data_IF_277220652509
#
_entry.id   IF_277220652509
#
_cell.length_a   1.000
_cell.length_b   1.000
_cell.length_c   1.000
_cell.angle_alpha   90.00
_cell.angle_beta   90.00
_cell.angle_gamma   90.00
#
_symmetry.space_group_name_H-M   'P 1'
#
loop_
_entity.id
_entity.type
_entity.pdbx_description
1 polymer ?
#
# COMPACT_ATOMS: atom_id res chain seq x y z
N UNK A 1 39.49 -0.45 41.66
CA UNK A 1 39.24 -1.99 40.96
C UNK A 1 37.87 -2.54 41.64
N UNK A 2 37.76 -3.22 42.93
CA UNK A 2 36.23 -3.84 42.83
C UNK A 2 35.00 -3.00 42.71
N UNK A 3 34.79 -1.86 42.88
CA UNK A 3 34.05 -0.54 42.76
C UNK A 3 33.08 -0.61 40.82
N UNK A 4 34.36 -0.64 39.94
CA UNK A 4 34.09 -0.81 38.54
C UNK A 4 33.71 -2.22 38.30
N UNK A 5 34.02 -3.16 39.02
CA UNK A 5 33.65 -4.49 38.72
C UNK A 5 32.36 -4.71 39.27
N UNK A 6 32.20 -4.66 40.13
CA UNK A 6 30.31 -4.12 40.78
C UNK A 6 29.68 -3.24 39.51
N UNK A 7 30.44 -2.14 39.00
CA UNK A 7 29.36 -1.47 38.71
C UNK A 7 29.19 -2.21 36.89
N UNK A 8 29.89 -2.59 36.60
CA UNK A 8 30.21 -3.32 35.32
C UNK A 8 29.17 -4.82 35.59
N UNK A 9 29.06 -5.56 36.38
CA UNK A 9 28.06 -6.41 36.85
C UNK A 9 26.64 -5.81 36.76
N UNK A 10 26.54 -5.26 37.58
CA UNK A 10 25.31 -4.54 37.22
C UNK A 10 24.84 -4.30 36.11
N UNK A 11 25.21 -3.19 35.52
CA UNK A 11 24.89 -3.20 33.97
C UNK A 11 25.04 -4.12 33.24
N UNK A 12 25.58 -5.24 33.30
CA UNK A 12 25.34 -6.53 32.83
C UNK A 12 24.07 -7.23 33.00
N UNK A 13 23.64 -7.29 34.39
CA UNK A 13 22.40 -7.76 34.65
C UNK A 13 21.50 -7.11 34.28
N UNK A 14 21.63 -5.92 33.91
CA UNK A 14 20.58 -4.94 33.11
C UNK A 14 19.78 -5.22 31.83
N UNK A 15 21.62 -5.47 30.94
CA UNK A 15 21.19 -5.64 29.64
C UNK A 15 20.84 -6.99 29.23
N UNK A 16 21.16 -8.10 30.22
CA UNK A 16 20.31 -9.02 30.09
C UNK A 16 18.88 -9.28 30.14
N UNK A 17 18.26 -8.64 31.13
CA UNK A 17 16.88 -8.07 31.32
C UNK A 17 16.19 -7.30 30.06
N UNK A 18 17.26 -6.32 29.54
CA UNK A 18 16.81 -5.60 28.22
C UNK A 18 16.85 -6.77 27.15
N UNK A 19 17.51 -7.59 26.87
CA UNK A 19 17.84 -8.41 25.69
C UNK A 19 16.87 -9.84 26.22
N UNK A 20 16.41 -10.11 27.39
CA UNK A 20 15.10 -10.97 27.49
C UNK A 20 13.44 -10.05 27.28
N UNK A 21 13.30 -9.27 27.35
CA UNK A 21 12.02 -7.72 27.03
C UNK A 21 12.12 -7.56 25.83
N UNK A 22 13.32 -7.53 24.86
CA UNK A 22 13.25 -7.30 23.20
C UNK A 22 13.25 -8.91 22.87
N UNK A 23 13.21 -9.83 23.11
CA UNK A 23 12.97 -11.11 22.71
C UNK A 23 11.74 -11.45 22.75
N UNK A 24 11.28 -10.92 23.72
CA UNK A 24 9.61 -11.15 24.07
C UNK A 24 8.59 -10.12 23.20
N UNK A 25 9.09 -9.16 23.10
CA UNK A 25 8.52 -8.13 22.35
C UNK A 25 9.13 -8.94 20.57
N UNK A 26 9.61 -9.29 20.30
CA UNK A 26 10.10 -9.69 18.80
C UNK A 26 9.64 -10.99 19.09
N UNK A 27 9.19 -11.61 19.63
CA UNK A 27 8.17 -13.10 19.58
C UNK A 27 6.76 -12.62 19.55
N UNK A 28 6.24 -11.79 19.86
CA UNK A 28 4.63 -11.06 20.20
C UNK A 28 4.64 -10.53 18.03
N UNK A 29 5.93 -9.49 18.52
CA UNK A 29 5.93 -8.81 16.73
C UNK A 29 5.43 -10.03 15.72
N UNK A 30 6.08 -11.12 15.87
CA UNK A 30 6.30 -12.01 14.81
C UNK A 30 4.84 -12.97 14.87
N UNK A 31 4.37 -13.51 15.82
CA UNK A 31 3.14 -13.69 16.05
C UNK A 31 1.92 -13.17 15.79
N UNK A 32 1.87 -12.02 15.67
CA UNK A 32 1.29 -10.50 15.09
C UNK A 32 1.43 -10.34 13.32
N UNK A 33 2.35 -10.83 12.81
CA UNK A 33 2.89 -10.67 11.00
C UNK A 33 2.12 -11.81 10.88
N UNK A 34 2.46 -13.17 11.38
CA UNK A 34 1.40 -14.23 11.03
C UNK A 34 0.60 -14.22 10.81
N UNK A 35 -0.02 -13.40 11.98
CA UNK A 35 -1.68 -13.53 12.07
C UNK A 35 -2.32 -12.66 10.85
N UNK A 36 -1.90 -11.76 10.38
CA UNK A 36 -1.79 -10.30 9.95
C UNK A 36 -1.73 -11.08 8.06
N UNK A 37 -0.77 -12.07 7.92
CA UNK A 37 -0.21 -12.79 6.58
C UNK A 37 -1.36 -13.64 6.42
N UNK A 38 -1.89 -14.60 7.20
CA UNK A 38 -3.45 -15.35 7.43
C UNK A 38 -4.40 -14.65 6.69
N UNK A 39 -4.58 -13.52 7.77
CA UNK A 39 -6.12 -12.83 7.17
C UNK A 39 -5.71 -12.12 5.71
N UNK A 40 -4.45 -11.74 5.57
CA UNK A 40 -4.43 -10.80 4.16
C UNK A 40 -4.45 -12.32 3.18
N UNK A 41 -4.34 -13.25 3.17
CA UNK A 41 -4.45 -14.74 2.42
C UNK A 41 -5.99 -15.20 2.28
N UNK A 42 -6.25 -15.20 3.57
CA UNK A 42 -7.54 -15.54 3.74
C UNK A 42 -8.92 -14.48 2.67
N UNK A 43 -8.69 -13.05 2.76
CA UNK A 43 -9.17 -11.80 2.26
C UNK A 43 -8.67 -12.16 0.32
N UNK A 44 -7.63 -12.80 0.35
CA UNK A 44 -7.10 -12.48 -1.25
C UNK A 44 -8.07 -13.50 -2.01
N UNK A 45 -8.36 -14.86 -1.34
CA UNK A 45 -8.75 -15.99 -1.53
C UNK A 45 -10.87 -15.40 -1.42
N UNK A 46 -11.04 -15.03 -0.87
CA UNK A 46 -12.66 -14.66 -1.00
C UNK A 46 -12.87 -13.36 -1.92
N UNK A 47 -11.55 -12.35 -2.62
CA UNK A 47 -11.57 -11.92 -3.41
C UNK A 47 -11.28 -12.69 -4.73
N UNK A 48 -11.16 -13.79 -4.69
CA UNK A 48 -10.72 -14.61 -5.92
C UNK A 48 -12.18 -14.99 -6.58
N UNK A 49 -12.94 -15.61 -5.10
CA UNK A 49 -14.34 -15.95 -5.36
C UNK A 49 -15.44 -15.09 -5.82
N UNK A 50 -15.54 -14.01 -5.31
CA UNK A 50 -15.94 -12.89 -5.67
C UNK A 50 -15.86 -12.70 -7.20
N UNK A 51 -14.48 -12.45 -7.45
CA UNK A 51 -14.07 -12.24 -8.88
C UNK A 51 -14.55 -13.81 -9.88
N UNK A 52 -14.49 -14.60 -9.53
CA UNK A 52 -15.39 -15.97 -10.30
C UNK A 52 -16.68 -15.90 -10.12
N UNK A 53 -17.63 -15.15 -9.03
CA UNK A 53 -18.64 -15.41 -9.06
C UNK A 53 -19.31 -14.26 -9.97
N UNK A 54 -18.03 -12.97 -10.41
CA UNK A 54 -19.18 -11.77 -10.84
C UNK A 54 -18.63 -12.56 -11.93
N UNK A 55 -17.58 -13.06 -13.03
CA UNK A 55 -17.48 -13.77 -14.30
C UNK A 55 -18.37 -14.33 -14.17
N UNK A 56 -18.63 -15.12 -14.06
CA UNK A 56 -20.00 -16.69 -14.11
C UNK A 56 -21.27 -15.42 -14.28
N UNK A 57 -21.10 -14.50 -13.30
CA UNK A 57 -22.77 -14.08 -13.27
C UNK A 57 -23.34 -13.21 -14.25
N UNK A 58 -21.72 -12.73 -15.10
CA UNK A 58 -21.92 -11.67 -15.85
C UNK A 58 -21.90 -12.46 -17.45
N UNK A 59 -21.47 -13.95 -17.21
CA UNK A 59 -21.28 -15.07 -18.43
C UNK A 59 -22.99 -15.51 -18.67
N UNK A 60 -23.62 -15.90 -17.63
CA UNK A 60 -24.90 -15.96 -17.71
C UNK A 60 -26.01 -14.84 -17.90
N UNK A 61 -25.65 -13.71 -18.02
CA UNK A 61 -26.50 -12.60 -18.35
C UNK A 61 -26.55 -12.44 -19.31
N UNK A 62 -25.16 -12.48 -20.28
CA UNK A 62 -25.40 -12.27 -21.73
C UNK A 62 -25.76 -13.55 -22.16
N UNK A 63 -25.84 -15.27 -21.92
CA UNK A 63 -25.95 -15.68 -22.68
C UNK A 63 -27.88 -15.93 -22.65
N UNK A 64 -28.18 -15.03 -21.49
CA UNK A 64 -29.60 -14.87 -21.19
C UNK A 64 -30.25 -13.88 -22.24
N UNK A 65 -29.17 -12.75 -22.39
CA UNK A 65 -29.21 -11.98 -23.51
C UNK A 65 -28.94 -11.96 -24.65
N UNK A 66 -28.36 -13.22 -25.21
CA UNK A 66 -28.51 -13.60 -26.43
C UNK A 66 -29.40 -14.26 -26.76
N UNK A 67 -29.86 -15.36 -26.10
CA UNK A 67 -31.33 -15.95 -26.13
C UNK A 67 -32.12 -14.93 -26.75
N UNK A 68 -32.58 -14.47 -25.71
CA UNK A 68 -33.58 -13.37 -25.92
C UNK A 68 -33.72 -12.78 -27.45
N UNK A 69 -32.23 -12.19 -27.44
CA UNK A 69 -32.19 -11.38 -29.14
C UNK A 69 -32.38 -12.47 -30.38
N UNK A 70 -31.79 -14.19 -30.10
CA UNK A 70 -31.64 -14.96 -31.05
C UNK A 70 -33.01 -15.40 -31.61
N UNK A 71 -33.84 -15.90 -30.63
CA UNK A 71 -35.12 -17.05 -30.24
C UNK A 71 -36.29 -16.14 -30.05
N UNK A 72 -36.12 -14.32 -29.96
CA UNK A 72 -37.66 -13.69 -30.14
C UNK A 72 -38.79 -13.57 -28.46
N UNK A 73 -37.78 -14.46 -27.53
CA UNK A 73 -38.65 -15.23 -26.36
C UNK A 73 -39.21 -14.19 -25.99
N UNK A 74 -40.51 -14.85 -25.47
CA UNK A 74 -41.58 -14.03 -24.42
C UNK A 74 -40.83 -13.40 -23.33
N UNK A 75 -41.03 -12.33 -22.89
CA UNK A 75 -40.45 -12.15 -21.12
C UNK A 75 -40.36 -12.54 -20.29
N UNK A 76 -41.76 -13.79 -20.30
CA UNK A 76 -41.97 -15.04 -19.30
C UNK A 76 -41.15 -15.96 -19.28
N UNK A 77 -40.40 -16.61 -21.35
CA UNK A 77 -39.60 -17.30 -20.98
C UNK A 77 -38.44 -17.12 -20.76
N UNK A 78 -37.89 -15.79 -20.79
CA UNK A 78 -36.72 -15.53 -19.98
C UNK A 78 -36.85 -15.29 -19.04
N UNK A 79 -37.96 -14.84 -18.14
CA UNK A 79 -37.97 -14.95 -16.41
C UNK A 79 -37.97 -16.61 -15.88
N UNK A 80 -38.57 -17.43 -16.88
CA UNK A 80 -38.04 -18.81 -16.40
C UNK A 80 -36.47 -19.22 -16.45
N UNK A 81 -35.93 -18.44 -17.05
CA UNK A 81 -34.42 -19.25 -17.71
C UNK A 81 -33.62 -18.43 -16.87
N UNK A 82 -34.32 -17.11 -16.14
CA UNK A 82 -33.22 -16.45 -14.86
C UNK A 82 -33.54 -17.56 -13.61
N UNK A 83 -34.98 -17.77 -13.40
CA UNK A 83 -35.09 -19.15 -12.38
C UNK A 83 -34.07 -20.13 -12.42
N UNK A 84 -33.96 -20.84 -13.54
CA UNK A 84 -33.45 -22.17 -14.04
C UNK A 84 -32.16 -22.08 -13.75
N UNK A 85 -31.31 -20.87 -14.24
CA UNK A 85 -30.18 -19.98 -14.02
C UNK A 85 -29.70 -20.00 -12.92
N UNK A 86 -30.60 -19.64 -11.18
CA UNK A 86 -30.48 -19.77 -10.05
C UNK A 86 -29.90 -18.16 -9.94
N UNK A 87 -30.62 -17.04 -10.91
CA UNK A 87 -29.78 -15.38 -11.70
C UNK A 87 -31.11 -14.85 -10.75
N UNK A 88 -31.12 -14.65 -9.45
CA UNK A 88 -31.88 -13.81 -8.51
C UNK A 88 -32.09 -12.26 -9.56
N UNK A 89 -33.11 -11.58 -9.02
CA UNK A 89 -33.13 -10.06 -9.05
C UNK A 89 -31.77 -9.36 -8.19
N UNK A 90 -31.92 -9.83 -6.87
CA UNK A 90 -30.55 -9.45 -5.96
C UNK A 90 -29.35 -9.94 -6.79
N UNK A 91 -29.23 -10.30 -7.70
CA UNK A 91 -27.52 -10.60 -8.31
C UNK A 91 -27.36 -10.07 -9.28
N UNK A 92 -28.10 -8.75 -9.98
CA UNK A 92 -28.76 -8.31 -10.74
C UNK A 92 -28.14 -6.62 -10.20
N UNK A 93 -28.39 -6.58 -9.27
CA UNK A 93 -28.42 -5.18 -8.38
C UNK A 93 -26.91 -5.11 -7.81
N UNK A 94 -26.45 -6.50 -6.96
CA UNK A 94 -25.38 -6.51 -6.56
C UNK A 94 -23.87 -6.86 -7.39
N UNK A 95 -24.67 -7.18 -8.51
CA UNK A 95 -23.62 -7.25 -10.16
C UNK A 95 -23.38 -5.33 -10.21
N UNK A 96 -24.55 -5.12 -10.40
CA UNK A 96 -24.47 -3.45 -10.94
C UNK A 96 -23.42 -2.56 -9.88
N UNK A 97 -23.76 -2.93 -8.16
CA UNK A 97 -23.15 -2.41 -7.29
C UNK A 97 -21.62 -2.87 -7.59
N UNK A 98 -21.02 -4.28 -7.61
CA UNK A 98 -19.84 -4.33 -7.58
C UNK A 98 -19.39 -3.69 -8.64
N UNK A 99 -19.71 -3.34 -10.13
CA UNK A 99 -19.18 -2.30 -11.10
C UNK A 99 -19.07 -1.42 -10.87
N UNK A 100 -20.39 -0.60 -10.24
CA UNK A 100 -19.60 0.70 -9.73
C UNK A 100 -18.68 0.98 -8.86
N UNK A 101 -18.50 0.04 -7.94
CA UNK A 101 -17.33 -0.03 -6.94
C UNK A 101 -15.71 -0.09 -7.63
N UNK A 102 -15.73 -1.11 -8.54
CA UNK A 102 -14.57 -1.34 -9.54
C UNK A 102 -14.16 0.11 -10.54
N UNK A 103 -15.45 0.76 -10.59
CA UNK A 103 -15.11 2.20 -11.85
C UNK A 103 -14.91 3.25 -10.90
N UNK A 104 -15.38 3.60 -9.65
CA UNK A 104 -14.94 4.39 -8.52
C UNK A 104 -13.47 3.93 -7.80
N UNK A 105 -12.99 2.83 -7.78
CA UNK A 105 -12.11 2.75 -6.97
C UNK A 105 -10.94 2.65 -8.22
N UNK A 106 -11.21 2.25 -9.34
CA UNK A 106 -9.93 2.47 -10.32
C UNK A 106 -10.20 4.35 -10.36
N UNK A 107 -11.20 4.61 -10.67
CA UNK A 107 -11.15 6.48 -10.48
C UNK A 107 -10.46 7.25 -9.74
N UNK A 108 -10.27 6.36 -8.59
CA UNK A 108 -9.50 6.93 -6.82
C UNK A 108 -8.49 6.63 -7.38
N UNK A 109 -8.03 5.48 -7.48
CA UNK A 109 -6.14 5.25 -7.94
C UNK A 109 -6.06 6.35 -9.03
N UNK A 110 -6.55 6.79 -9.99
CA UNK A 110 -6.00 7.18 -10.84
C UNK A 110 -5.45 8.79 -10.28
N UNK A 111 -6.05 9.34 -9.30
CA UNK A 111 -6.49 10.60 -8.86
C UNK A 111 -5.86 10.69 -7.64
N UNK A 112 -5.11 8.84 -7.06
CA UNK A 112 -4.35 9.44 -6.32
C UNK A 112 -4.86 9.13 -4.73
N UNK A 113 -6.54 8.62 -4.79
CA UNK A 113 -6.87 8.60 -3.44
C UNK A 113 -7.53 6.88 -3.51
N UNK A 114 -7.31 6.23 -2.32
CA UNK A 114 -7.67 4.64 -2.09
C UNK A 114 -9.01 5.11 -1.36
N UNK A 115 -10.05 4.29 -2.06
CA UNK A 115 -11.47 4.35 -1.08
C UNK A 115 -11.42 2.74 -0.21
N UNK A 116 -11.62 2.98 1.09
CA UNK A 116 -11.35 2.19 2.09
C UNK A 116 -12.82 1.07 1.90
N UNK A 117 -12.93 0.59 2.47
CA UNK A 117 -14.30 -0.58 2.27
C UNK A 117 -15.24 -0.82 3.20
N UNK A 118 -14.67 0.23 4.50
CA UNK A 118 -15.88 0.59 5.49
C UNK A 118 -16.35 1.75 5.44
N UNK A 119 -17.25 1.99 4.96
CA UNK A 119 -18.64 2.85 4.58
C UNK A 119 -18.32 4.02 4.10
N UNK A 120 -19.31 4.72 3.63
CA UNK A 120 -19.39 5.87 2.57
C UNK A 120 -18.51 7.18 3.54
N UNK A 121 -17.71 7.15 4.04
CA UNK A 121 -17.40 8.15 4.81
C UNK A 121 -15.70 8.23 3.73
N UNK A 122 -15.92 9.71 2.87
CA UNK A 122 -14.48 9.91 2.24
C UNK A 122 -13.46 10.40 3.30
N UNK A 123 -12.88 8.96 3.81
CA UNK A 123 -11.57 9.30 4.37
C UNK A 123 -10.54 9.53 3.44
N UNK A 124 -9.72 11.61 3.60
CA UNK A 124 -9.20 11.27 2.91
C UNK A 124 -7.67 10.97 3.39
N UNK A 125 -7.32 9.59 3.44
CA UNK A 125 -6.16 9.11 3.32
C UNK A 125 -5.11 10.10 2.40
N UNK A 126 -4.02 11.15 3.35
CA UNK A 126 -3.68 11.42 2.79
C UNK A 126 -2.26 11.14 1.81
N UNK A 127 -2.60 10.29 0.76
CA UNK A 127 -1.58 9.79 -0.45
C UNK A 127 -1.20 11.63 -0.95
N UNK A 128 -0.06 11.90 -0.03
CA UNK A 128 0.86 12.68 -0.39
C UNK A 128 0.14 14.10 -1.28
N UNK A 129 -0.03 15.13 -0.51
CA UNK A 129 -0.48 16.20 -0.90
C UNK A 129 0.18 16.77 -2.67
N UNK A 130 -0.25 17.61 -3.07
CA UNK A 130 0.55 18.02 -4.29
C UNK A 130 1.92 18.60 -4.28
N UNK A 131 2.40 19.00 -2.80
CA UNK A 131 3.42 20.22 -2.61
C UNK A 131 4.58 18.84 -2.21
N UNK A 132 3.99 17.66 -1.84
CA UNK A 132 5.02 16.86 -1.23
C UNK A 132 5.37 16.18 -2.75
N UNK A 133 4.49 15.83 -3.63
CA UNK A 133 4.86 15.62 -4.77
C UNK A 133 5.96 16.21 -5.93
N UNK A 134 5.67 17.12 -5.55
CA UNK A 134 6.09 18.32 -5.93
C UNK A 134 7.54 18.20 -5.06
N UNK A 135 7.63 18.01 -3.88
CA UNK A 135 9.46 18.15 -3.19
C UNK A 135 9.75 16.65 -3.65
N UNK A 136 9.36 15.90 -3.71
CA UNK A 136 9.95 14.70 -4.11
C UNK A 136 10.31 14.69 -5.98
N UNK A 137 9.37 15.21 -6.33
CA UNK A 137 9.96 15.17 -7.79
C UNK A 137 11.74 16.12 -8.18
N UNK A 138 11.24 16.81 -6.77
CA UNK A 138 12.88 18.42 -7.09
C UNK A 138 14.26 17.50 -6.27
N UNK A 139 13.66 16.37 -5.47
CA UNK A 139 14.79 15.85 -4.65
C UNK A 139 15.42 14.94 -5.85
N UNK A 140 14.13 14.25 -6.33
CA UNK A 140 14.64 13.05 -7.28
C UNK A 140 15.46 14.04 -8.63
N UNK A 141 15.19 14.92 -9.17
CA UNK A 141 15.86 15.84 -10.02
C UNK A 141 17.33 15.85 -9.41
N UNK A 142 17.15 16.67 -8.47
CA UNK A 142 18.63 16.93 -7.81
C UNK A 142 19.53 15.58 -7.64
N UNK A 143 18.80 14.72 -7.04
CA UNK A 143 19.71 13.54 -6.36
C UNK A 143 20.19 12.31 -7.99
N UNK A 144 19.32 12.45 -9.24
CA UNK A 144 19.20 11.74 -10.39
C UNK A 144 20.56 12.35 -11.11
N UNK A 145 20.66 14.05 -10.85
CA UNK A 145 21.42 14.34 -11.93
C UNK A 145 23.18 14.41 -10.99
N UNK A 146 23.22 14.27 -9.90
CA UNK A 146 24.18 14.57 -9.16
C UNK A 146 25.13 12.92 -8.73
N UNK A 147 24.29 12.23 -8.65
CA UNK A 147 24.34 10.84 -8.17
C UNK A 147 25.39 9.82 -9.03
N UNK A 148 25.33 10.06 -10.73
CA UNK A 148 26.15 9.85 -11.69
C UNK A 148 27.49 9.87 -10.99
N UNK A 149 27.89 11.41 -10.57
CA UNK A 149 29.14 11.49 -10.81
C UNK A 149 29.70 11.49 -9.53
N UNK A 150 29.12 11.33 -8.76
CA UNK A 150 29.73 10.88 -7.57
C UNK A 150 29.78 9.23 -7.53
N UNK A 151 29.30 8.43 -8.00
CA UNK A 151 29.39 7.01 -8.61
C UNK A 151 30.73 6.85 -9.46
N UNK A 152 31.05 7.84 -10.15
CA UNK A 152 31.93 7.95 -11.15
C UNK A 152 33.26 7.90 -10.47
N UNK A 153 33.52 8.96 -9.35
CA UNK A 153 34.43 9.37 -8.37
C UNK A 153 34.73 8.47 -7.50
N UNK A 154 33.73 7.54 -7.13
CA UNK A 154 34.06 6.38 -5.49
C UNK A 154 34.55 5.37 -7.20
N UNK A 155 34.13 5.15 -7.93
CA UNK A 155 34.89 3.88 -9.04
C UNK A 155 36.14 4.19 -9.75
N UNK A 156 36.13 5.58 -9.84
CA UNK A 156 37.87 5.97 -10.08
C UNK A 156 38.85 6.21 -9.19
N UNK A 157 38.14 5.96 -7.79
CA UNK A 157 39.38 5.73 -6.52
C UNK A 157 38.48 5.07 -5.51
N UNK A 158 38.88 3.56 -5.55
CA UNK A 158 38.07 2.84 -4.70
C UNK A 158 38.79 2.91 -3.62
N UNK A 159 39.56 3.55 -2.99
CA UNK A 159 40.53 3.38 -1.65
C UNK A 159 40.25 4.96 -1.09
N UNK A 160 39.62 5.68 -0.96
CA UNK A 160 39.23 6.82 -0.49
C UNK A 160 38.53 6.37 0.58
N UNK A 161 39.27 7.76 1.71
CA UNK A 161 38.93 7.38 3.12
C UNK A 161 37.55 8.05 3.27
N UNK A 162 36.86 7.59 4.50
CA UNK A 162 35.80 7.47 5.31
C UNK A 162 35.22 9.45 5.11
N UNK A 163 36.34 10.06 5.18
CA UNK A 163 36.05 11.76 5.51
C UNK A 163 35.94 12.17 4.25
N UNK A 164 36.88 11.78 3.55
CA UNK A 164 36.22 12.16 1.68
C UNK A 164 35.08 11.53 1.28
N UNK A 165 34.70 10.70 1.69
CA UNK A 165 33.32 9.55 1.01
C UNK A 165 31.77 10.32 1.76
N UNK A 166 32.40 11.12 3.20
CA UNK A 166 31.09 12.34 3.28
C UNK A 166 31.09 13.60 2.69
N UNK A 167 32.69 14.26 2.39
CA UNK A 167 32.18 15.23 2.09
C UNK A 167 31.88 15.17 0.57
N UNK A 168 32.02 14.19 -0.08
CA UNK A 168 31.42 13.84 -1.39
C UNK A 168 29.83 13.48 -1.29
N UNK A 169 29.47 12.95 -0.54
CA UNK A 169 28.27 12.72 -0.21
C UNK A 169 27.18 14.14 0.22
N UNK A 170 27.93 15.26 1.16
CA UNK A 170 27.54 16.05 1.37
C UNK A 170 27.24 17.35 0.47
N UNK A 171 28.39 17.25 -0.33
CA UNK A 171 27.99 18.35 -1.63
C UNK A 171 26.99 17.72 -2.72
N UNK A 172 26.38 16.47 -2.63
CA UNK A 172 25.50 15.89 -3.49
C UNK A 172 24.37 15.44 -3.05
N UNK A 173 24.09 16.37 -1.84
CA UNK A 173 23.09 16.09 -1.11
C UNK A 173 22.17 17.44 -1.56
N UNK A 174 20.57 17.35 -1.09
CA UNK A 174 19.72 18.55 -1.38
C UNK A 174 20.04 19.64 -0.37
N UNK A 175 19.80 20.58 -0.97
CA UNK A 175 20.14 21.93 -0.59
C UNK A 175 19.08 21.80 0.56
N UNK A 176 19.21 21.99 1.66
CA UNK A 176 18.40 22.34 2.97
C UNK A 176 17.34 23.26 2.50
N UNK A 177 15.93 23.27 2.76
CA UNK A 177 15.02 24.22 2.53
C UNK A 177 15.40 25.46 3.45
N UNK A 178 15.62 26.58 3.45
CA UNK A 178 15.69 28.05 3.86
C UNK A 178 14.52 28.17 4.84
N UNK A 179 15.20 27.84 5.89
CA UNK A 179 13.56 28.37 7.21
C UNK A 179 13.35 29.61 7.05
N UNK A 180 11.93 29.45 6.95
CA UNK A 180 10.96 30.53 6.70
C UNK A 180 10.83 31.09 8.01
N UNK A 181 11.32 31.99 8.64
CA UNK A 181 11.38 32.62 10.21
C UNK A 181 10.09 33.37 10.20
N UNK A 182 8.39 32.77 9.56
CA UNK A 182 7.44 33.74 9.69
C UNK A 182 7.13 34.24 11.50
N UNK A 183 7.67 35.33 11.09
CA UNK A 183 7.43 36.72 12.21
C UNK A 183 5.75 37.20 11.62
N UNK A 184 4.84 36.51 11.90
CA UNK A 184 3.01 37.76 11.85
C UNK A 184 2.87 37.64 13.44
N UNK A 185 3.38 38.69 14.11
CA UNK A 185 2.12 39.14 15.15
C UNK A 185 0.76 40.11 14.94
N UNK A 186 0.06 40.01 15.49
CA UNK A 186 -1.56 39.69 15.70
C UNK A 186 -1.68 41.13 13.96
#
# INVERSE_FOLDING_TARGET
MLHLVNALRDENEGLLSDLETSRTIAAELRCRVVDAEKKLLEKESLGRERDAWLAEKERLLANVKHYKEAASVSVTDVEVLYADLGIAQEDSQKLAAERHWDVGYQAGLKDGYSYSSQGLKRMETPHYNSKARKHLAKLDKEFSGKTPAVLAKITDNPLMSLEELKSLLESAGPSSPKSQSGDDSP
#
